data_IF_705151572551
#
_entry.id   IF_705151572551
#
_cell.length_a   1.000
_cell.length_b   1.000
_cell.length_c   1.000
_cell.angle_alpha   90.00
_cell.angle_beta   90.00
_cell.angle_gamma   90.00
#
_symmetry.space_group_name_H-M   'P 1'
#
loop_
_entity.id
_entity.type
_entity.pdbx_description
1 polymer ?
#
# COMPACT_ATOMS: atom_id res chain seq x y z
N UNK A 1 10.22 -4.99 -4.44
CA UNK A 1 10.33 -5.05 -6.15
C UNK A 1 9.52 -4.29 -6.58
N UNK A 2 10.21 -3.28 -7.62
CA UNK A 2 8.54 -2.69 -8.30
C UNK A 2 8.12 -3.60 -9.21
N UNK A 3 6.75 -3.31 -9.33
CA UNK A 3 5.83 -4.19 -10.02
C UNK A 3 5.17 -3.25 -11.13
N UNK A 4 4.10 -3.84 -12.46
CA UNK A 4 3.40 -3.37 -12.90
C UNK A 4 2.22 -3.24 -12.57
N UNK A 5 1.94 -1.72 -12.76
CA UNK A 5 0.39 -1.17 -12.25
C UNK A 5 -0.38 -1.52 -12.36
N UNK A 6 -1.36 -2.37 -11.06
CA UNK A 6 -2.45 -3.01 -11.58
C UNK A 6 -3.33 -1.97 -10.54
N UNK A 7 -4.56 -1.87 -10.83
CA UNK A 7 -5.92 -1.57 -10.16
C UNK A 7 -6.21 -1.92 -8.68
N UNK A 8 -6.57 -1.51 -7.92
CA UNK A 8 -7.25 -2.55 -6.48
C UNK A 8 -7.63 -1.13 -5.58
N UNK A 9 -8.51 -1.88 -5.20
CA UNK A 9 -9.60 -1.18 -4.41
C UNK A 9 -8.77 -1.15 -2.81
N UNK A 10 -8.33 -0.25 -2.20
CA UNK A 10 -8.07 -0.20 -1.02
C UNK A 10 -9.04 -0.77 -0.25
N UNK A 11 -8.38 -2.00 0.93
CA UNK A 11 -9.13 -2.46 1.96
C UNK A 11 -8.85 -2.27 3.33
N UNK A 12 -9.31 -2.75 4.41
CA UNK A 12 -9.28 -2.20 5.61
C UNK A 12 -8.10 -2.86 6.23
N UNK A 13 -7.53 -4.21 5.39
CA UNK A 13 -6.03 -4.84 5.83
C UNK A 13 -4.86 -4.27 5.94
N UNK A 14 -5.17 -3.07 5.46
CA UNK A 14 -3.68 -2.52 5.13
C UNK A 14 -3.78 -0.88 6.35
N UNK A 15 -2.39 -1.05 6.88
CA UNK A 15 -2.28 0.48 8.10
C UNK A 15 -1.31 1.26 7.23
N UNK A 16 -1.45 2.56 6.78
CA UNK A 16 -0.56 3.41 6.39
C UNK A 16 0.45 3.93 7.36
N UNK A 17 1.69 3.41 6.79
CA UNK A 17 2.62 3.76 7.13
C UNK A 17 3.52 5.59 7.08
N UNK A 18 2.94 5.32 5.71
CA UNK A 18 3.49 7.19 5.36
C UNK A 18 2.66 7.52 3.87
N UNK A 19 2.77 8.22 4.17
CA UNK A 19 1.96 8.85 2.82
C UNK A 19 2.07 10.20 2.28
N UNK A 20 2.09 10.42 1.03
CA UNK A 20 1.93 12.16 0.47
C UNK A 20 1.62 12.11 -0.45
N UNK A 21 0.78 13.05 -1.42
CA UNK A 21 -0.44 13.61 -2.38
C UNK A 21 -0.23 12.40 -3.63
N UNK A 22 0.59 11.85 -3.79
CA UNK A 22 0.49 11.26 -4.49
C UNK A 22 0.76 9.69 -4.28
N UNK A 23 1.23 8.93 -3.37
CA UNK A 23 1.75 7.81 -2.73
C UNK A 23 1.53 7.28 -1.35
N UNK A 24 1.30 6.13 -0.83
CA UNK A 24 0.67 5.77 0.37
C UNK A 24 1.65 4.77 0.38
N UNK A 25 2.35 4.35 1.26
CA UNK A 25 3.68 3.18 2.05
C UNK A 25 2.16 3.02 2.89
N UNK A 26 2.09 1.11 2.95
CA UNK A 26 1.38 0.71 3.35
C UNK A 26 1.72 -0.97 3.99
N UNK A 27 1.60 -1.07 5.09
CA UNK A 27 1.98 -2.20 5.80
C UNK A 27 1.37 -3.59 5.93
N UNK A 28 0.91 -4.10 5.73
CA UNK A 28 -0.50 -5.24 6.10
C UNK A 28 -0.58 -5.48 7.28
N UNK A 29 -1.84 -5.20 8.03
CA UNK A 29 -2.14 -5.68 9.16
C UNK A 29 -2.66 -6.86 9.75
N UNK A 30 -1.23 -7.94 10.68
CA UNK A 30 -0.96 -8.65 10.89
C UNK A 30 -2.32 -8.89 12.26
N UNK A 31 -2.27 -10.60 12.79
CA UNK A 31 -2.90 -10.93 13.73
C UNK A 31 -2.37 -10.45 15.57
N UNK A 32 -1.12 -9.90 15.12
CA UNK A 32 -0.25 -9.37 16.62
C UNK A 32 -0.46 -8.43 16.64
N UNK A 33 -0.94 -7.44 16.28
CA UNK A 33 -0.94 -5.93 16.72
C UNK A 33 -2.29 -5.68 17.53
N UNK A 34 -1.87 -5.70 18.79
CA UNK A 34 -2.62 -6.07 19.90
C UNK A 34 -4.13 -4.79 20.15
N UNK A 35 -5.13 -5.40 20.41
CA UNK A 35 -6.72 -4.47 20.68
C UNK A 35 -7.38 -3.73 19.51
N UNK A 36 -8.34 -4.64 19.32
CA UNK A 36 -10.05 -3.87 19.38
C UNK A 36 -10.88 -4.21 18.57
N UNK A 37 -11.69 -5.52 19.26
CA UNK A 37 -13.10 -5.23 19.09
C UNK A 37 -13.84 -5.86 17.99
N UNK A 38 -14.46 -6.99 17.43
CA UNK A 38 -15.15 -7.04 16.69
C UNK A 38 -15.63 -7.69 15.51
N UNK A 39 -14.42 -7.50 14.80
CA UNK A 39 -14.46 -7.47 13.33
C UNK A 39 -14.09 -9.17 12.72
N UNK A 40 -14.00 -9.87 13.75
CA UNK A 40 -13.31 -11.39 13.41
C UNK A 40 -14.56 -12.66 13.71
N UNK A 41 -15.30 -12.11 13.19
CA UNK A 41 -16.87 -13.04 13.41
C UNK A 41 -17.82 -13.43 11.77
N UNK A 42 -17.27 -12.04 10.84
CA UNK A 42 -17.80 -12.33 9.87
C UNK A 42 -16.96 -12.23 8.25
N UNK A 43 -16.14 -13.38 8.82
CA UNK A 43 -15.27 -13.67 7.85
C UNK A 43 -14.71 -14.86 7.67
N UNK A 44 -16.07 -15.89 7.89
CA UNK A 44 -15.75 -17.17 7.12
C UNK A 44 -15.86 -17.56 5.95
N UNK A 45 -15.56 -16.54 4.75
CA UNK A 45 -15.83 -16.17 3.41
C UNK A 45 -14.70 -15.61 3.07
N UNK A 46 -13.30 -15.57 3.26
CA UNK A 46 -11.90 -15.21 2.83
C UNK A 46 -11.63 -16.21 2.42
N UNK A 47 -11.59 -17.25 2.83
CA UNK A 47 -10.44 -18.75 2.03
C UNK A 47 -9.79 -18.36 0.45
N UNK A 48 -10.75 -17.74 -0.24
CA UNK A 48 -10.32 -17.03 -1.59
C UNK A 48 -9.28 -15.59 -1.94
N UNK A 49 -8.98 -14.75 -0.82
CA UNK A 49 -8.16 -14.01 -0.73
C UNK A 49 -6.30 -14.25 -0.12
N UNK A 50 -6.48 -15.52 0.04
CA UNK A 50 -5.53 -15.90 1.00
C UNK A 50 -4.22 -17.01 -0.23
N UNK A 51 -4.66 -16.37 -1.86
CA UNK A 51 -3.66 -16.56 -2.40
C UNK A 51 -2.72 -15.51 -2.75
N UNK A 52 -2.88 -14.28 -2.26
CA UNK A 52 -1.51 -12.97 -2.50
C UNK A 52 -0.67 -13.13 -1.67
N UNK A 53 0.22 -13.83 -2.51
CA UNK A 53 1.90 -13.20 -2.14
C UNK A 53 2.08 -13.04 -0.56
N UNK A 54 3.00 -13.49 0.13
CA UNK A 54 3.55 -12.93 1.78
C UNK A 54 4.09 -11.67 1.96
N UNK A 55 3.82 -11.22 0.65
CA UNK A 55 4.17 -9.34 0.77
C UNK A 55 3.69 -8.56 1.86
N UNK A 56 4.47 -8.17 2.77
CA UNK A 56 4.08 -7.18 3.90
C UNK A 56 4.05 -5.55 3.83
N UNK A 57 4.71 -5.28 2.86
CA UNK A 57 4.82 -3.95 2.45
C UNK A 57 4.23 -3.69 0.86
N UNK A 58 3.74 -2.39 0.76
CA UNK A 58 3.15 -1.98 -0.82
C UNK A 58 3.27 -0.91 -0.66
N UNK A 59 3.42 -0.24 -2.05
CA UNK A 59 3.47 1.43 -2.03
C UNK A 59 2.12 1.84 -3.22
N UNK A 60 1.42 2.49 -2.74
CA UNK A 60 0.09 2.45 -3.97
C UNK A 60 0.54 4.50 -4.45
N UNK A 61 0.01 4.23 -5.51
CA UNK A 61 0.09 5.82 -6.45
C UNK A 61 -1.78 5.69 -5.64
N UNK A 62 -2.21 7.10 -5.50
CA UNK A 62 -3.31 7.73 -5.50
C UNK A 62 -3.68 9.04 -6.28
N UNK A 63 -4.76 9.52 -6.32
CA UNK A 63 -5.04 10.37 -6.79
C UNK A 63 -6.11 11.26 -5.93
N UNK A 64 -6.17 12.49 -5.33
CA UNK A 64 -7.37 12.85 -4.49
C UNK A 64 -8.88 12.77 -5.15
N UNK A 65 -8.90 12.69 -6.55
CA UNK A 65 -9.87 12.46 -7.03
C UNK A 65 -10.79 11.16 -7.44
N UNK A 66 -10.02 10.17 -6.90
CA UNK A 66 -10.29 8.72 -7.22
C UNK A 66 -10.00 8.17 -6.24
N UNK A 67 -11.40 6.55 -6.02
CA UNK A 67 -11.07 5.64 -5.01
C UNK A 67 -10.05 4.33 -5.83
N UNK A 68 -10.26 4.70 -7.18
CA UNK A 68 -9.03 3.69 -7.39
C UNK A 68 -7.70 4.09 -7.39
N UNK A 69 -7.10 3.07 -6.91
CA UNK A 69 -5.24 3.16 -6.42
C UNK A 69 -4.57 2.15 -7.45
N UNK A 70 -3.25 2.57 -7.75
CA UNK A 70 -2.57 1.62 -8.57
C UNK A 70 -1.82 1.09 -7.73
N UNK A 71 -1.45 -0.14 -7.33
CA UNK A 71 -0.27 -1.21 -6.41
C UNK A 71 1.03 -0.60 -7.61
N UNK A 72 2.37 -0.24 -7.07
CA UNK A 72 2.98 0.08 -8.26
C UNK A 72 4.70 -0.56 -7.60
N UNK A 73 4.57 -1.49 -6.17
CA UNK A 73 5.30 -1.65 -5.82
C UNK A 73 5.37 -2.71 -4.96
N UNK A 74 5.53 -3.69 -4.38
CA UNK A 74 5.58 -4.58 -3.37
C UNK A 74 6.75 -5.25 -2.78
N UNK A 75 7.16 -5.68 -1.06
CA UNK A 75 8.47 -5.83 -0.98
C UNK A 75 7.55 -7.13 0.46
N UNK A 76 8.64 -7.22 1.05
CA UNK A 76 8.66 -8.66 2.07
C UNK A 76 9.39 -7.97 3.38
N UNK A 77 10.21 -7.44 3.34
CA UNK A 77 10.93 -6.19 4.39
C UNK A 77 10.38 -4.88 4.17
N UNK A 78 11.10 -4.30 5.53
CA UNK A 78 10.64 -2.64 5.58
C UNK A 78 11.72 -1.99 4.42
N UNK A 79 13.11 -2.59 4.63
CA UNK A 79 14.41 -2.00 3.76
C UNK A 79 14.10 -1.81 2.43
N UNK A 80 13.63 -2.98 2.18
CA UNK A 80 13.58 -3.14 0.57
C UNK A 80 12.55 -1.96 0.29
N UNK A 81 11.26 -1.85 1.10
CA UNK A 81 10.26 -0.76 0.62
C UNK A 81 10.67 0.32 1.19
N UNK A 82 11.22 1.16 2.08
CA UNK A 82 11.44 2.41 1.81
C UNK A 82 12.95 2.48 0.62
N UNK A 83 13.45 1.64 0.30
CA UNK A 83 14.44 2.03 -1.02
C UNK A 83 13.81 2.54 -2.18
N UNK A 84 12.39 1.81 -2.43
CA UNK A 84 11.38 2.33 -3.11
C UNK A 84 10.81 3.60 -2.83
N UNK A 85 10.62 4.09 -1.79
CA UNK A 85 9.83 5.02 -1.08
C UNK A 85 10.75 6.06 -2.01
N UNK A 86 12.55 5.90 -1.29
CA UNK A 86 13.40 6.84 -1.34
C UNK A 86 13.34 6.93 -2.96
N UNK A 87 13.38 6.38 -3.64
CA UNK A 87 13.45 6.64 -4.58
C UNK A 87 12.27 7.58 -5.54
N UNK A 88 11.09 6.93 -4.82
CA UNK A 88 9.85 8.27 -5.58
C UNK A 88 9.99 9.55 -5.19
N UNK A 89 10.63 9.82 -3.56
CA UNK A 89 10.80 11.12 -3.41
C UNK A 89 11.98 11.64 -3.89
N UNK A 90 12.83 11.35 -4.21
CA UNK A 90 14.13 11.93 -5.03
C UNK A 90 13.98 11.95 -6.83
N UNK A 91 13.38 10.75 -7.17
CA UNK A 91 13.01 11.37 -8.77
C UNK A 91 12.06 11.42 -9.19
N UNK A 92 10.67 11.08 -8.90
CA UNK A 92 9.54 11.46 -9.23
C UNK A 92 8.87 12.51 -8.16
N UNK A 93 8.33 12.83 -7.50
CA UNK A 93 8.23 13.70 -6.77
C UNK A 93 8.47 15.28 -7.02
N UNK A 94 9.59 15.20 -7.60
CA UNK A 94 10.37 16.42 -8.28
C UNK A 94 9.79 16.97 -10.18
N UNK A 95 9.39 16.07 -10.44
CA UNK A 95 8.00 15.55 -11.38
C UNK A 95 6.88 16.02 -11.59
N UNK A 96 6.48 15.44 -10.40
CA UNK A 96 4.78 15.79 -9.95
C UNK A 96 4.53 17.25 -9.66
N UNK A 97 5.85 17.40 -8.84
CA UNK A 97 5.66 19.36 -7.96
C UNK A 97 5.53 20.23 -9.20
N UNK A 98 6.40 20.15 -10.27
CA UNK A 98 6.72 20.90 -11.27
C UNK A 98 5.12 21.05 -12.43
N UNK A 99 4.10 19.97 -12.30
CA UNK A 99 3.12 19.74 -13.23
C UNK A 99 1.75 20.83 -12.49
N UNK A 100 2.27 21.43 -11.19
CA UNK A 100 0.58 21.86 -10.82
C UNK A 100 1.22 23.33 -10.26
N UNK A 101 2.29 23.83 -11.00
CA UNK A 101 2.28 25.46 -11.13
C UNK A 101 2.37 25.61 -12.90
#
# INVERSE_FOLDING_TARGET
MWVKPSEILVTGFWSTDRANPYFALQRRRGHDEQQSGFASLFVATIDSVLDSKTNRYRILHQRPDSEVYHLIAEADTREEIEEHWKWIEEYLMPTLGKRIN
#
